data_IF_073766647074
#
_entry.id   IF_073766647074
#
_cell.length_a   1.000
_cell.length_b   1.000
_cell.length_c   1.000
_cell.angle_alpha   90.00
_cell.angle_beta   90.00
_cell.angle_gamma   90.00
#
_symmetry.space_group_name_H-M   'P 1'
#
loop_
_entity.id
_entity.type
_entity.pdbx_description
1 polymer ?
#
# COMPACT_ATOMS: atom_id res chain seq x y z
N UNK A 1 -15.39 -16.76 4.00
CA UNK A 1 -14.41 -15.90 2.57
C UNK A 1 -13.67 -16.72 2.52
N UNK A 2 -13.35 -17.17 0.74
CA UNK A 2 -12.60 -18.05 0.26
C UNK A 2 -11.34 -16.97 -0.12
N UNK A 3 -10.33 -17.34 -0.06
CA UNK A 3 -9.00 -15.84 -0.74
C UNK A 3 -9.36 -15.84 -2.43
N UNK A 4 -10.17 -15.88 -2.40
CA UNK A 4 -10.31 -15.73 -4.38
C UNK A 4 -11.51 -14.69 -3.65
N UNK A 5 -12.18 -14.03 -2.96
CA UNK A 5 -12.87 -12.97 -2.61
C UNK A 5 -12.58 -11.30 -2.62
N UNK A 6 -10.75 -11.01 -2.54
CA UNK A 6 -10.41 -9.98 -3.02
C UNK A 6 -10.48 -9.23 -4.17
N UNK A 7 -11.80 -8.40 -4.18
CA UNK A 7 -11.87 -7.84 -5.44
C UNK A 7 -10.59 -6.45 -5.46
N UNK A 8 -9.82 -7.06 -6.85
CA UNK A 8 -8.76 -6.01 -7.03
C UNK A 8 -9.08 -4.54 -7.22
N UNK A 9 -10.03 -4.27 -7.84
CA UNK A 9 -10.76 -3.18 -7.72
C UNK A 9 -10.99 -1.89 -6.92
N UNK A 10 -11.77 -3.11 -5.83
CA UNK A 10 -12.05 -2.55 -4.62
C UNK A 10 -10.72 -2.30 -4.00
N UNK A 11 -10.05 -2.87 -3.84
CA UNK A 11 -8.61 -3.50 -2.63
C UNK A 11 -8.17 -1.63 -3.34
N UNK A 12 -8.35 -1.17 -4.97
CA UNK A 12 -7.24 -0.05 -5.15
C UNK A 12 -8.02 1.14 -5.00
N UNK A 13 -9.28 1.04 -4.53
CA UNK A 13 -10.11 2.40 -3.78
C UNK A 13 -9.22 2.00 -2.32
N UNK A 14 -9.66 1.46 -2.11
CA UNK A 14 -8.66 0.92 -0.52
C UNK A 14 -7.63 1.79 -0.50
N UNK A 15 -6.50 1.34 -1.15
CA UNK A 15 -5.32 1.87 -1.71
C UNK A 15 -4.74 3.83 -1.63
N UNK A 16 -6.02 4.34 -1.71
CA UNK A 16 -5.97 5.89 -2.80
C UNK A 16 -5.21 6.67 -1.74
N UNK A 17 -5.44 7.05 -0.66
CA UNK A 17 -5.10 7.51 0.11
C UNK A 17 -3.60 7.36 0.52
N UNK A 18 -3.50 5.87 0.65
CA UNK A 18 -1.59 5.82 0.51
C UNK A 18 -1.03 6.03 -0.86
N UNK A 19 -1.82 6.26 -2.15
CA UNK A 19 -0.88 6.63 -2.88
C UNK A 19 -0.78 8.08 -3.25
N UNK A 20 -1.89 8.86 -2.72
CA UNK A 20 -1.80 10.05 -3.13
C UNK A 20 -0.61 10.52 -2.12
N UNK A 21 -0.50 10.12 -0.65
CA UNK A 21 0.82 10.16 0.21
C UNK A 21 1.87 9.82 -0.01
N UNK A 22 2.04 8.71 -0.37
CA UNK A 22 3.45 8.50 -1.34
C UNK A 22 3.74 9.46 -2.96
N UNK A 23 2.76 9.42 -3.68
CA UNK A 23 3.02 10.24 -4.82
C UNK A 23 3.35 11.50 -4.24
N UNK A 24 2.42 12.57 -3.04
CA UNK A 24 2.73 13.79 -2.49
C UNK A 24 4.21 14.04 -1.91
N UNK A 25 4.97 12.53 -1.50
CA UNK A 25 6.05 12.46 -1.05
C UNK A 25 7.21 12.46 -1.63
N UNK A 26 6.74 12.20 -3.06
CA UNK A 26 7.79 12.06 -3.87
C UNK A 26 8.19 13.10 -4.67
N UNK A 27 6.84 13.53 -5.10
CA UNK A 27 6.99 15.37 -5.67
C UNK A 27 7.63 16.18 -5.15
N UNK A 28 7.34 16.19 -3.59
CA UNK A 28 8.14 17.02 -2.79
C UNK A 28 9.50 16.74 -2.65
N UNK A 29 9.67 15.92 -2.52
CA UNK A 29 11.57 15.11 -2.88
C UNK A 29 12.04 15.35 -3.65
N UNK A 30 11.76 14.88 -4.76
CA UNK A 30 12.21 14.72 -6.24
C UNK A 30 12.20 16.03 -6.91
N UNK A 31 10.98 17.03 -6.81
CA UNK A 31 11.16 18.14 -7.52
C UNK A 31 10.14 18.21 -8.31
N UNK A 32 9.67 16.64 -8.96
CA UNK A 32 9.22 16.29 -10.03
C UNK A 32 8.26 15.01 -10.52
N UNK A 33 7.45 14.96 -11.11
CA UNK A 33 6.62 14.14 -11.43
C UNK A 33 6.68 12.74 -11.85
N UNK A 34 7.55 11.93 -11.46
CA UNK A 34 8.08 10.63 -12.75
C UNK A 34 6.84 9.93 -12.95
N UNK A 35 6.23 9.68 -13.71
CA UNK A 35 5.24 8.29 -14.08
C UNK A 35 6.03 6.76 -13.86
N UNK A 36 6.99 6.74 -14.18
CA UNK A 36 7.45 5.28 -13.82
C UNK A 36 7.78 4.79 -12.48
N UNK A 37 8.00 5.94 -11.63
CA UNK A 37 8.41 5.60 -10.70
C UNK A 37 7.42 5.75 -9.47
N UNK A 38 5.72 6.17 -9.91
CA UNK A 38 4.60 6.11 -9.28
C UNK A 38 3.91 5.10 -9.49
N UNK A 39 4.03 4.61 -10.95
CA UNK A 39 3.72 3.38 -11.46
C UNK A 39 4.30 2.25 -10.44
N UNK A 40 5.61 2.17 -10.41
CA UNK A 40 6.63 1.33 -9.54
C UNK A 40 5.58 1.45 -7.89
N UNK A 41 5.82 2.41 -7.37
CA UNK A 41 5.65 2.41 -6.16
C UNK A 41 3.74 1.73 -5.91
N UNK A 42 2.99 2.26 -6.58
CA UNK A 42 1.58 1.75 -6.71
C UNK A 42 1.65 0.33 -6.86
N UNK A 43 2.32 -0.39 -7.70
CA UNK A 43 2.35 -1.61 -7.77
C UNK A 43 3.28 -2.11 -6.39
N UNK A 44 4.41 -2.03 -6.27
CA UNK A 44 4.95 -2.32 -4.39
C UNK A 44 3.51 -2.44 -3.67
N UNK A 45 2.92 -1.42 -3.65
CA UNK A 45 2.02 -1.02 -2.83
C UNK A 45 0.70 -2.04 -3.10
N UNK A 46 0.36 -2.33 -3.52
CA UNK A 46 -0.83 -2.84 -3.90
C UNK A 46 -0.05 -4.23 -3.67
N UNK A 47 0.88 -4.91 -4.12
CA UNK A 47 1.62 -6.57 -3.79
C UNK A 47 1.81 -6.51 -2.39
N UNK A 48 2.45 -5.31 -1.71
CA UNK A 48 2.20 -5.55 -0.25
C UNK A 48 1.13 -5.61 1.05
N UNK A 49 0.26 -5.00 0.11
CA UNK A 49 -1.01 -5.37 0.82
C UNK A 49 -1.91 -6.48 0.78
N UNK A 50 -2.12 -7.01 -0.48
CA UNK A 50 -2.27 -8.15 -1.32
C UNK A 50 -1.41 -9.26 -0.61
N UNK A 51 -0.86 -9.16 -0.39
CA UNK A 51 0.04 -10.41 0.68
C UNK A 51 -0.40 -10.57 1.63
N UNK A 52 -0.55 -9.28 2.65
CA UNK A 52 -0.49 -9.33 3.92
C UNK A 52 -1.96 -9.44 4.19
N UNK A 53 -3.07 -9.42 3.26
CA UNK A 53 -3.98 -10.09 3.34
C UNK A 53 -4.54 -11.22 3.21
N UNK A 54 -3.65 -11.70 1.96
CA UNK A 54 -3.31 -13.44 2.17
C UNK A 54 -3.19 -13.77 3.05
N UNK A 55 -2.05 -13.57 3.69
CA UNK A 55 -1.62 -14.15 4.72
C UNK A 55 -2.00 -14.28 5.93
N UNK A 56 -3.66 -13.42 6.07
CA UNK A 56 -4.73 -13.06 7.18
C UNK A 56 -5.30 -14.85 7.15
N UNK A 57 -4.77 -15.12 8.48
CA UNK A 57 -6.22 -16.42 9.20
C UNK A 57 -7.40 -15.52 9.26
N UNK A 58 -8.63 -16.13 7.86
CA UNK A 58 -9.82 -15.45 8.62
C UNK A 58 -10.64 -16.14 9.16
N UNK A 59 -10.42 -17.41 9.68
CA UNK A 59 -10.96 -17.91 10.79
C UNK A 59 -10.77 -17.75 12.21
N UNK A 60 -9.58 -16.87 12.25
CA UNK A 60 -9.35 -16.36 13.81
C UNK A 60 -9.78 -15.17 13.78
N UNK A 61 -10.40 -14.54 12.66
CA UNK A 61 -10.66 -12.56 12.74
C UNK A 61 -12.08 -12.94 13.59
N UNK A 62 -12.40 -11.45 14.38
CA UNK A 62 -13.89 -11.52 14.53
C UNK A 62 -14.93 -11.53 13.32
N UNK A 63 -15.87 -11.35 14.66
CA UNK A 63 -17.47 -11.73 13.23
C UNK A 63 -17.89 -10.42 12.58
N UNK A 64 -16.84 -9.45 13.32
CA UNK A 64 -17.19 -7.78 12.38
C UNK A 64 -16.07 -7.41 11.58
N UNK A 65 -14.92 -8.38 11.27
CA UNK A 65 -13.94 -8.54 10.94
C UNK A 65 -14.10 -7.83 9.34
N UNK A 66 -13.19 -6.88 8.55
CA UNK A 66 -13.41 -6.29 7.38
C UNK A 66 -12.54 -5.92 6.36
N UNK A 67 -11.85 -7.06 5.52
CA UNK A 67 -10.79 -7.09 4.70
C UNK A 67 -10.66 -5.81 4.11
N UNK A 68 -11.51 -4.72 3.99
CA UNK A 68 -11.37 -3.55 3.23
C UNK A 68 -10.36 -2.55 4.42
N UNK A 69 -11.88 -2.58 5.45
CA UNK A 69 -11.17 -1.61 6.82
C UNK A 69 -9.35 -2.12 6.96
N UNK A 70 -8.69 -3.47 7.20
CA UNK A 70 -7.42 -4.40 7.06
C UNK A 70 -6.40 -4.00 5.79
N UNK A 71 -7.32 -3.60 4.26
CA UNK A 71 -6.49 -2.90 3.60
C UNK A 71 -5.86 -1.59 3.59
N UNK A 72 -7.36 -0.92 4.22
CA UNK A 72 -6.70 0.44 4.55
C UNK A 72 -5.75 0.76 5.72
N UNK A 73 -5.69 -0.23 6.59
CA UNK A 73 -5.24 0.12 7.37
C UNK A 73 -3.71 0.06 7.07
N UNK A 74 -3.35 -1.87 6.78
CA UNK A 74 -2.33 -1.63 6.19
C UNK A 74 -1.36 -1.26 5.03
N UNK A 75 -2.60 -0.68 3.99
CA UNK A 75 -2.07 0.27 3.66
C UNK A 75 -1.15 1.93 3.73
N UNK A 76 -1.90 2.17 4.47
CA UNK A 76 -0.91 2.99 5.37
C UNK A 76 0.35 3.10 6.37
N UNK A 77 0.47 2.04 6.62
CA UNK A 77 1.48 1.53 7.37
C UNK A 77 2.37 1.19 6.59
N UNK A 78 2.49 0.29 4.95
CA UNK A 78 3.39 0.33 3.51
C UNK A 78 3.64 1.38 3.37
N UNK A 79 2.90 1.79 2.58
CA UNK A 79 2.98 3.37 2.55
C UNK A 79 4.06 4.01 3.20
N UNK A 80 3.80 4.76 4.67
CA UNK A 80 4.88 5.09 5.94
C UNK A 80 5.92 4.31 5.59
N UNK A 81 6.05 2.77 5.56
CA UNK A 81 7.63 1.80 5.73
C UNK A 81 8.22 2.45 4.53
N UNK A 82 7.67 2.60 3.36
CA UNK A 82 8.46 3.38 1.69
C UNK A 82 8.73 4.35 1.89
N UNK A 83 8.41 5.26 2.48
CA UNK A 83 8.79 6.44 2.90
C UNK A 83 10.10 6.28 3.74
N UNK A 84 10.26 6.25 4.93
CA UNK A 84 11.27 6.03 5.61
C UNK A 84 12.27 5.13 4.90
N UNK A 85 11.97 4.03 4.26
CA UNK A 85 13.17 3.60 4.08
C UNK A 85 13.52 4.01 2.79
N UNK A 86 13.13 4.80 2.06
CA UNK A 86 13.83 5.81 0.94
C UNK A 86 14.94 6.92 1.99
N UNK A 87 14.17 7.29 3.03
CA UNK A 87 15.15 8.52 3.59
C UNK A 87 16.20 7.73 4.30
N UNK A 88 16.78 6.65 4.43
CA UNK A 88 17.42 5.60 5.45
C UNK A 88 17.98 5.02 4.25
N UNK A 89 18.41 5.34 2.58
CA UNK A 89 19.18 4.98 1.55
C UNK A 89 20.02 6.51 1.85
N UNK A 90 21.37 6.32 1.79
CA UNK A 90 22.59 7.50 1.58
C UNK A 90 22.57 7.50 0.58
N UNK A 91 22.21 9.44 0.30
CA UNK A 91 22.01 9.66 -0.74
C UNK A 91 23.71 8.93 -1.89
N UNK A 92 23.81 8.39 -2.26
CA UNK A 92 25.03 7.92 -3.37
C UNK A 92 25.57 9.49 -4.37
N UNK A 93 26.17 10.15 -3.63
CA UNK A 93 27.10 11.15 -4.36
C UNK A 93 27.70 10.52 -5.61
#
# INVERSE_FOLDING_TARGET
MHQDEIDTSELRVCLRLALDFITAHRIAHDGTYDVGKITTNRDTLEQRVLLALTETDFSAMPANWSWKQAAHEIAIRVALAMVENEKSRPQSS
#
